data_IF_888227516249
#
_entry.id   IF_888227516249
#
_cell.length_a   1.000
_cell.length_b   1.000
_cell.length_c   1.000
_cell.angle_alpha   90.00
_cell.angle_beta   90.00
_cell.angle_gamma   90.00
#
_symmetry.space_group_name_H-M   'P 1'
#
loop_
_entity.id
_entity.type
_entity.pdbx_description
1 polymer ?
#
# COMPACT_ATOMS: atom_id res chain seq x y z
N UNK A 1 -5.57 19.31 1.51
CA UNK A 1 -5.09 17.77 1.28
C UNK A 1 -4.44 17.65 -0.05
N UNK A 2 -3.73 16.69 -0.50
CA UNK A 2 -2.89 16.48 -1.61
C UNK A 2 -3.92 15.54 -2.38
N UNK A 3 -3.89 15.87 -3.28
CA UNK A 3 -4.78 14.82 -4.66
C UNK A 3 -3.68 13.78 -4.87
N UNK A 4 -4.25 12.86 -5.34
CA UNK A 4 -3.38 11.93 -5.83
C UNK A 4 -2.14 11.70 -6.63
N UNK A 5 -2.28 12.41 -7.74
CA UNK A 5 -0.92 12.89 -8.45
C UNK A 5 -0.40 13.80 -8.23
N UNK A 6 -0.65 14.82 -6.51
CA UNK A 6 0.32 14.92 -5.91
C UNK A 6 1.50 14.36 -5.00
N UNK A 7 0.16 13.11 -4.47
CA UNK A 7 0.86 12.14 -3.42
C UNK A 7 2.32 12.01 -4.23
N UNK A 8 1.46 11.04 -5.39
CA UNK A 8 2.63 10.22 -6.37
C UNK A 8 3.46 11.19 -6.63
N UNK A 9 3.59 12.51 -7.16
CA UNK A 9 4.75 13.33 -7.96
C UNK A 9 6.24 13.60 -6.48
N UNK A 10 5.37 13.23 -5.01
CA UNK A 10 6.31 13.91 -4.48
C UNK A 10 6.71 12.54 -3.36
N UNK A 11 6.38 10.95 -4.35
CA UNK A 11 7.22 10.13 -4.08
C UNK A 11 8.24 9.82 -4.67
N UNK A 12 9.09 9.21 -4.43
CA UNK A 12 10.30 8.59 -4.95
C UNK A 12 10.32 7.61 -5.72
N UNK A 13 9.78 6.72 -6.14
CA UNK A 13 9.24 5.58 -6.61
C UNK A 13 8.44 6.17 -8.13
N UNK A 14 7.83 7.44 -7.96
CA UNK A 14 6.66 7.83 -9.06
C UNK A 14 6.76 9.08 -9.93
N UNK A 15 7.82 10.04 -8.74
CA UNK A 15 8.30 11.22 -9.42
C UNK A 15 9.48 11.19 -10.99
N UNK A 16 9.97 10.07 -11.21
CA UNK A 16 10.59 9.69 -12.12
C UNK A 16 9.82 10.06 -13.38
N UNK A 17 8.35 9.64 -13.04
CA UNK A 17 7.60 8.67 -14.03
C UNK A 17 6.85 10.69 -14.64
N UNK A 18 6.28 10.51 -15.96
CA UNK A 18 5.73 12.07 -16.86
C UNK A 18 4.81 12.23 -16.07
N UNK A 19 4.21 13.79 -15.84
CA UNK A 19 3.14 13.66 -15.21
C UNK A 19 2.16 12.91 -16.06
N UNK A 20 1.74 12.79 -16.99
CA UNK A 20 0.29 11.73 -17.95
C UNK A 20 0.51 10.84 -17.01
N UNK A 21 1.73 9.85 -17.02
CA UNK A 21 1.76 8.73 -16.33
C UNK A 21 1.36 8.96 -14.95
N UNK A 22 1.48 9.87 -14.61
CA UNK A 22 1.34 9.99 -12.70
C UNK A 22 -0.10 10.00 -12.99
N UNK A 23 -0.73 10.82 -13.48
CA UNK A 23 -2.62 11.34 -13.89
C UNK A 23 -2.94 9.81 -14.69
N UNK A 24 -2.36 9.05 -15.65
CA UNK A 24 -2.84 7.68 -15.32
C UNK A 24 -3.11 6.75 -14.54
N UNK A 25 -1.94 6.82 -13.65
CA UNK A 25 -1.99 5.77 -12.21
C UNK A 25 -2.81 6.17 -11.38
N UNK A 26 -3.06 7.26 -11.09
CA UNK A 26 -4.19 7.61 -10.21
C UNK A 26 -5.51 7.30 -10.97
N UNK A 27 -5.77 7.04 -11.90
CA UNK A 27 -6.96 6.89 -12.64
C UNK A 27 -7.02 5.87 -12.52
N UNK A 28 -6.42 4.86 -12.16
CA UNK A 28 -6.68 3.57 -12.31
C UNK A 28 -6.18 2.72 -10.86
N UNK A 29 -6.00 3.63 -10.17
CA UNK A 29 -5.96 3.44 -8.47
C UNK A 29 -7.55 2.89 -8.30
N UNK A 30 -7.21 1.70 -7.43
CA UNK A 30 -8.24 1.22 -6.52
C UNK A 30 -8.41 1.87 -5.21
N UNK A 31 -9.18 2.70 -4.68
CA UNK A 31 -9.41 3.81 -3.81
C UNK A 31 -10.52 3.05 -2.96
N UNK A 32 -9.61 2.58 -1.27
CA UNK A 32 -10.30 1.83 -0.14
C UNK A 32 -10.32 3.07 0.37
N UNK A 33 -11.12 2.71 1.89
CA UNK A 33 -11.53 3.63 3.17
C UNK A 33 -11.54 2.80 3.87
N UNK A 34 -11.10 2.68 5.06
CA UNK A 34 -10.78 1.40 6.57
C UNK A 34 -11.41 2.75 7.83
N UNK A 35 -12.05 1.97 8.61
CA UNK A 35 -12.40 2.58 9.48
C UNK A 35 -11.53 2.05 10.53
N UNK A 36 -11.19 2.90 11.97
CA UNK A 36 -10.34 2.49 12.94
C UNK A 36 -10.66 0.51 13.10
N UNK A 37 -9.46 0.18 13.46
CA UNK A 37 -9.37 -1.42 13.53
C UNK A 37 -9.84 -2.17 12.65
N UNK A 38 -10.08 -1.94 11.84
CA UNK A 38 -10.40 -2.78 10.19
C UNK A 38 -8.91 -3.54 9.79
N UNK A 39 -8.93 -4.47 9.54
CA UNK A 39 -7.95 -5.39 8.47
C UNK A 39 -7.56 -4.85 7.30
N UNK A 40 -6.60 -4.71 6.84
CA UNK A 40 -6.60 -4.58 5.10
C UNK A 40 -5.92 -5.45 4.48
N UNK A 41 -4.99 -6.21 5.24
CA UNK A 41 -4.77 -7.42 5.09
C UNK A 41 -4.22 -8.41 6.10
N UNK A 42 -4.16 -9.82 5.83
CA UNK A 42 -3.31 -10.48 6.67
C UNK A 42 -2.32 -11.49 6.91
N UNK A 43 -1.89 -11.84 7.86
CA UNK A 43 -0.23 -12.49 7.34
C UNK A 43 -0.89 -13.82 7.66
N UNK A 44 0.04 -14.03 6.58
CA UNK A 44 -0.03 -15.53 5.73
C UNK A 44 -1.25 -15.79 4.60
N UNK A 45 -1.27 -14.25 4.19
CA UNK A 45 -2.31 -14.78 2.86
C UNK A 45 -1.65 -14.00 1.65
N UNK A 46 -1.44 -14.57 0.52
CA UNK A 46 -0.44 -13.71 -0.47
C UNK A 46 -1.54 -12.51 -0.80
N UNK A 47 -0.74 -11.11 -0.83
CA UNK A 47 -1.45 -9.97 -1.38
C UNK A 47 -0.61 -9.24 -2.31
N UNK A 48 -1.11 -9.48 -3.68
CA UNK A 48 -0.22 -8.78 -4.40
C UNK A 48 -0.32 -7.11 -5.04
N UNK A 49 -0.48 -6.84 -3.96
CA UNK A 49 -0.61 -5.37 -4.40
C UNK A 49 -0.11 -4.04 -3.39
N UNK A 50 0.53 -3.18 -4.22
CA UNK A 50 0.66 -1.99 -4.14
C UNK A 50 0.18 -1.10 -3.39
N UNK A 51 0.22 -0.50 -1.98
CA UNK A 51 -0.28 0.63 -1.87
C UNK A 51 0.06 2.00 -1.35
N UNK A 52 -0.32 2.77 -1.16
CA UNK A 52 -0.22 4.10 -0.67
C UNK A 52 -1.37 4.95 0.36
N UNK A 53 -0.59 4.88 1.10
CA UNK A 53 -1.66 5.50 2.39
C UNK A 53 -1.89 7.34 2.16
N UNK A 54 -3.11 7.64 2.34
CA UNK A 54 -3.28 8.75 1.91
C UNK A 54 -4.01 10.01 2.61
N UNK A 55 -4.01 8.91 3.81
CA UNK A 55 -5.17 9.64 4.95
C UNK A 55 -5.07 8.64 6.22
N UNK A 56 -5.13 9.02 7.45
CA UNK A 56 -5.22 8.32 8.53
C UNK A 56 -3.76 7.43 9.12
N UNK A 57 -3.90 6.44 9.41
CA UNK A 57 -2.27 5.70 10.13
C UNK A 57 -2.40 3.97 9.80
N UNK A 58 -2.26 3.50 9.47
CA UNK A 58 -1.47 1.80 9.40
C UNK A 58 -0.22 1.33 10.31
N UNK A 59 -0.86 0.31 11.28
CA UNK A 59 -0.42 -0.50 11.62
C UNK A 59 -0.05 -1.58 10.84
N UNK A 60 1.74 -2.02 10.79
CA UNK A 60 1.92 -3.43 10.76
C UNK A 60 2.41 -4.52 11.60
N UNK A 61 1.73 -5.04 11.59
CA UNK A 61 1.64 -5.97 12.78
C UNK A 61 2.26 -7.42 12.99
N UNK A 62 2.94 -7.67 13.67
CA UNK A 62 3.54 -9.27 13.68
C UNK A 62 3.04 -9.94 14.88
N UNK A 63 2.72 -11.22 14.93
CA UNK A 63 2.24 -11.70 15.79
C UNK A 63 3.71 -12.72 16.82
N UNK A 64 4.17 -12.23 17.88
CA UNK A 64 5.26 -13.19 18.65
C UNK A 64 5.07 -14.55 18.94
N UNK A 65 5.56 -15.74 18.79
CA UNK A 65 5.94 -17.24 19.25
C UNK A 65 4.53 -17.04 20.73
N UNK A 66 4.60 -16.30 21.27
CA UNK A 66 3.67 -16.36 22.40
C UNK A 66 2.40 -15.63 22.39
N UNK A 67 2.24 -15.64 21.19
CA UNK A 67 1.11 -14.87 20.45
C UNK A 67 0.47 -13.34 21.06
N UNK A 68 1.71 -12.68 21.09
CA UNK A 68 1.34 -11.08 21.48
C UNK A 68 1.46 -10.38 19.95
N UNK A 69 0.42 -9.55 19.75
CA UNK A 69 1.15 -8.57 18.73
C UNK A 69 2.10 -7.77 18.51
N UNK A 70 2.77 -7.24 17.57
CA UNK A 70 3.76 -6.26 17.74
C UNK A 70 3.59 -5.22 16.22
N UNK A 71 3.67 -4.49 16.93
CA UNK A 71 3.82 -3.07 15.81
C UNK A 71 5.30 -3.40 15.05
N UNK A 72 5.25 -3.42 13.89
CA UNK A 72 6.22 -4.23 13.04
C UNK A 72 7.18 -2.61 12.76
N UNK A 73 5.63 -2.23 11.93
CA UNK A 73 5.93 -0.76 11.43
C UNK A 73 4.53 0.28 11.22
N UNK A 74 5.21 1.39 11.57
CA UNK A 74 3.59 2.32 11.22
C UNK A 74 3.57 2.96 9.86
N UNK A 75 2.55 3.12 9.37
CA UNK A 75 2.75 3.87 7.83
C UNK A 75 1.73 5.42 7.87
N UNK A 76 2.33 6.01 7.36
CA UNK A 76 1.47 7.21 8.09
C UNK A 76 1.39 8.21 6.30
N UNK A 77 0.76 9.28 5.83
CA UNK A 77 0.62 9.36 4.60
C UNK A 77 1.45 9.73 3.75
N UNK A 78 1.77 9.41 2.61
CA UNK A 78 2.64 9.55 1.85
C UNK A 78 3.72 8.32 1.90
N UNK A 79 3.33 7.36 2.41
CA UNK A 79 4.01 5.83 2.68
C UNK A 79 3.54 5.48 1.95
N UNK A 80 4.53 4.27 1.50
CA UNK A 80 4.18 3.22 0.50
C UNK A 80 4.40 1.82 0.67
N UNK A 81 3.82 0.64 0.79
CA UNK A 81 3.61 -0.38 1.07
C UNK A 81 3.86 -1.58 -0.33
N UNK A 82 4.71 -2.41 -0.37
CA UNK A 82 4.56 -3.59 -1.64
C UNK A 82 4.23 -4.79 -0.49
N UNK A 83 3.10 -5.14 -1.06
CA UNK A 83 3.21 -7.08 -0.72
C UNK A 83 4.03 -7.90 -1.29
N UNK A 84 4.48 -8.94 -0.40
CA UNK A 84 5.77 -9.55 -1.19
C UNK A 84 5.09 -10.18 -2.20
N UNK A 85 4.23 -10.37 -2.45
CA UNK A 85 3.64 -11.54 -3.47
C UNK A 85 3.19 -10.18 -4.95
N UNK A 86 3.61 -9.36 -4.71
CA UNK A 86 3.74 -8.18 -5.58
C UNK A 86 4.83 -8.34 -6.89
N UNK A 87 5.88 -9.20 -5.80
CA UNK A 87 7.41 -9.60 -6.43
C UNK A 87 7.29 -10.69 -7.20
N UNK A 88 6.73 -11.65 -5.81
CA UNK A 88 6.58 -12.95 -6.11
C UNK A 88 5.86 -13.78 -5.92
N UNK A 89 5.15 -14.33 -7.20
CA UNK A 89 3.89 -14.82 -6.80
C UNK A 89 3.08 -15.98 -6.07
N UNK A 90 2.10 -16.04 -4.96
CA UNK A 90 1.95 -16.67 -3.63
C UNK A 90 2.92 -16.42 -2.59
N UNK A 91 3.54 -15.66 -2.81
CA UNK A 91 4.53 -14.96 -1.12
C UNK A 91 3.20 -14.86 -0.56
N UNK A 92 3.24 -15.54 1.35
CA UNK A 92 2.62 -15.02 2.09
C UNK A 92 2.94 -13.66 2.65
N UNK A 93 2.11 -13.01 2.90
CA UNK A 93 2.42 -11.84 3.72
C UNK A 93 2.93 -11.99 5.38
N UNK A 94 3.90 -11.35 5.54
CA UNK A 94 4.97 -11.36 6.79
C UNK A 94 4.08 -11.07 8.10
N UNK A 95 3.53 -10.27 7.79
CA UNK A 95 2.54 -9.01 8.81
C UNK A 95 1.21 -8.89 8.10
N UNK A 96 0.54 -8.52 9.16
CA UNK A 96 -0.97 -7.89 8.96
C UNK A 96 -0.83 -6.63 8.73
N UNK A 97 -1.66 -5.69 8.39
CA UNK A 97 -2.11 -4.79 8.63
C UNK A 97 -3.21 -4.23 8.86
N UNK A 98 -3.37 -3.25 9.45
CA UNK A 98 -4.63 -3.09 10.60
C UNK A 98 -5.10 -1.45 10.60
N UNK A 99 -5.62 -0.86 10.69
CA UNK A 99 -6.13 0.58 9.88
C UNK A 99 -6.20 1.41 12.03
N UNK A 100 -5.32 1.91 12.42
CA UNK A 100 -5.21 2.89 13.34
C UNK A 100 -6.16 3.95 13.57
N UNK A 101 -6.41 4.52 12.90
CA UNK A 101 -7.46 5.57 12.44
C UNK A 101 -8.44 5.11 11.47
N UNK A 102 -8.96 5.55 11.32
CA UNK A 102 -9.70 6.36 10.00
C UNK A 102 -8.84 6.36 8.96
N UNK A 103 -8.97 5.41 8.20
CA UNK A 103 -7.99 5.75 6.86
C UNK A 103 -8.49 5.37 5.31
N UNK A 104 -7.37 5.88 4.53
CA UNK A 104 -7.67 5.85 3.25
C UNK A 104 -6.57 5.72 2.32
N UNK A 105 -6.70 4.59 1.78
CA UNK A 105 -5.52 4.19 0.82
C UNK A 105 -5.66 3.97 -0.66
N UNK A 106 -4.77 4.22 -1.51
CA UNK A 106 -4.92 3.68 -2.76
C UNK A 106 -4.24 2.73 -3.42
N UNK A 107 -4.84 1.34 -4.04
CA UNK A 107 -4.26 0.50 -4.09
C UNK A 107 -4.18 -0.14 -6.25
N UNK A 108 -3.01 -0.72 -5.90
CA UNK A 108 -2.53 -1.12 -7.74
C UNK A 108 -2.31 -2.46 -7.50
N UNK A 109 -2.65 -3.05 -8.57
CA UNK A 109 -2.22 -4.83 -8.28
C UNK A 109 -1.16 -4.76 -8.83
N UNK A 110 -0.32 -5.79 -8.93
CA UNK A 110 0.63 -6.15 -9.44
C UNK A 110 0.30 -6.22 -11.27
N UNK A 111 -0.55 -6.58 -11.84
CA UNK A 111 -1.27 -6.57 -13.32
C UNK A 111 -0.86 -5.24 -13.59
N UNK A 112 -1.92 -4.24 -12.82
CA UNK A 112 -2.24 -3.02 -13.27
C UNK A 112 -0.64 -2.46 -13.25
N UNK A 113 -0.28 -2.30 -12.25
CA UNK A 113 1.39 -1.60 -12.21
C UNK A 113 2.42 -1.65 -13.01
N UNK A 114 2.77 -2.99 -13.51
CA UNK A 114 3.74 -3.59 -13.64
C UNK A 114 4.26 -2.92 -15.14
N UNK A 115 2.92 -2.32 -15.94
CA UNK A 115 3.71 -1.92 -17.16
C UNK A 115 4.47 -0.56 -16.78
N UNK A 116 4.20 0.12 -16.03
CA UNK A 116 4.54 1.62 -15.18
C UNK A 116 6.13 1.08 -14.66
N UNK A 117 6.32 0.08 -13.78
CA UNK A 117 7.71 -0.47 -13.08
C UNK A 117 8.46 -0.87 -13.33
N UNK A 118 8.21 -1.98 -14.21
CA UNK A 118 9.18 -3.20 -15.34
C UNK A 118 9.21 -2.59 -16.82
N UNK A 119 8.54 -1.81 -17.36
CA UNK A 119 8.38 -1.99 -18.83
C UNK A 119 8.83 -0.52 -19.70
N UNK A 120 8.98 0.29 -18.45
CA UNK A 120 9.29 1.78 -18.81
C UNK A 120 10.55 2.33 -18.58
#
# INVERSE_FOLDING_TARGET
>A
MLSLTEWLASNPVFAPLKEREREQLAQIAIRKKFTEGEWIALCGEAWPYLFLVTSGSIHALKESSEGRSLIAATLEPGELFWGLAFFEENTPMPVSFQAQHDSQICLWSREQIRPWLWEN
#
